data_IF_900399176105
#
_entry.id   IF_900399176105
#
_cell.length_a   1.000
_cell.length_b   1.000
_cell.length_c   1.000
_cell.angle_alpha   90.00
_cell.angle_beta   90.00
_cell.angle_gamma   90.00
#
_symmetry.space_group_name_H-M   'P 1'
#
loop_
_entity.id
_entity.type
_entity.pdbx_description
1 polymer ?
#
# COMPACT_ATOMS: atom_id res chain seq x y z
N UNK A 1 -27.22 -6.91 -8.71
CA UNK A 1 -25.42 -6.46 -8.13
C UNK A 1 -24.64 -8.29 -8.82
N UNK A 2 -23.59 -7.71 -9.51
CA UNK A 2 -22.64 -9.00 -10.22
C UNK A 2 -21.86 -9.40 -9.06
N UNK A 3 -21.76 -10.59 -8.44
CA UNK A 3 -21.12 -11.29 -7.92
C UNK A 3 -19.56 -10.97 -7.57
N UNK A 4 -18.39 -11.25 -6.59
CA UNK A 4 -17.12 -10.64 -7.51
C UNK A 4 -16.64 -11.63 -7.94
N UNK A 5 -16.68 -12.74 -7.85
CA UNK A 5 -16.32 -13.81 -8.83
C UNK A 5 -16.37 -13.62 -10.27
N UNK A 6 -17.97 -12.76 -11.02
CA UNK A 6 -18.11 -12.29 -12.08
C UNK A 6 -17.24 -11.54 -12.58
N UNK A 7 -17.19 -10.49 -11.57
CA UNK A 7 -16.07 -8.92 -11.93
C UNK A 7 -14.44 -9.43 -11.85
N UNK A 8 -14.21 -11.04 -11.02
CA UNK A 8 -12.92 -11.18 -11.35
C UNK A 8 -12.43 -11.80 -12.75
N UNK A 9 -13.43 -12.73 -13.13
CA UNK A 9 -13.07 -13.29 -14.68
C UNK A 9 -13.38 -12.41 -15.45
N UNK A 10 -14.50 -11.47 -15.18
CA UNK A 10 -14.37 -10.07 -16.52
C UNK A 10 -13.25 -9.34 -16.32
N UNK A 11 -12.48 -9.10 -15.39
CA UNK A 11 -11.96 -7.54 -15.54
C UNK A 11 -10.41 -7.84 -14.63
N UNK A 12 -9.60 -9.30 -14.25
CA UNK A 12 -8.26 -9.39 -13.61
C UNK A 12 -6.94 -8.59 -15.08
N UNK A 13 -7.73 -9.48 -16.26
CA UNK A 13 -6.39 -9.27 -16.84
C UNK A 13 -6.50 -7.49 -17.18
N UNK A 14 -7.52 -6.96 -17.49
CA UNK A 14 -7.33 -5.21 -17.49
C UNK A 14 -6.75 -4.23 -16.47
N UNK A 15 -7.07 -5.24 -15.20
CA UNK A 15 -6.13 -4.82 -13.48
C UNK A 15 -5.16 -5.01 -13.48
N UNK A 16 -4.73 -6.21 -13.77
CA UNK A 16 -3.47 -6.47 -14.11
C UNK A 16 -2.38 -5.60 -15.34
N UNK A 17 -3.04 -5.23 -16.45
CA UNK A 17 -2.66 -4.64 -17.43
C UNK A 17 -2.32 -3.33 -16.59
N UNK A 18 -3.17 -2.64 -16.11
CA UNK A 18 -3.29 -1.08 -15.63
C UNK A 18 -2.16 -1.38 -14.52
N UNK A 19 -2.09 -2.06 -13.48
CA UNK A 19 -0.96 -2.23 -12.61
C UNK A 19 0.28 -1.93 -13.18
N UNK A 20 0.79 -3.04 -14.36
CA UNK A 20 2.15 -2.90 -14.47
C UNK A 20 2.34 -1.86 -15.48
N UNK A 21 0.86 -0.93 -15.83
CA UNK A 21 1.12 0.09 -16.50
C UNK A 21 2.02 1.22 -15.63
N UNK A 22 1.14 0.79 -14.43
CA UNK A 22 1.63 1.98 -12.97
C UNK A 22 2.92 1.48 -12.41
N UNK A 23 3.73 0.91 -13.02
CA UNK A 23 4.74 0.33 -12.43
C UNK A 23 5.07 -0.64 -11.50
N UNK A 24 3.69 -1.63 -11.07
CA UNK A 24 3.75 -2.47 -9.80
C UNK A 24 4.43 -3.75 -10.82
N UNK A 25 5.05 -4.44 -9.93
CA UNK A 25 5.39 -5.90 -10.61
C UNK A 25 5.96 -6.40 -9.42
N UNK A 26 6.43 -7.66 -9.76
CA UNK A 26 6.27 -8.82 -8.73
C UNK A 26 5.70 -9.54 -7.82
N UNK A 27 5.46 -9.64 -7.23
CA UNK A 27 4.03 -10.32 -5.81
C UNK A 27 3.46 -9.22 -5.29
N UNK A 28 3.93 -7.47 -5.46
CA UNK A 28 3.01 -6.70 -5.18
C UNK A 28 1.85 -6.48 -6.29
N UNK A 29 2.59 -7.31 -7.53
CA UNK A 29 1.14 -7.37 -8.62
C UNK A 29 -0.05 -8.15 -8.35
N UNK A 30 0.39 -9.19 -7.89
CA UNK A 30 -0.38 -9.92 -7.04
C UNK A 30 -1.98 -9.73 -5.96
N UNK A 31 -1.03 -9.12 -5.18
CA UNK A 31 -1.39 -8.63 -3.97
C UNK A 31 -2.39 -7.68 -3.92
N UNK A 32 -1.64 -6.45 -4.86
CA UNK A 32 -3.08 -5.52 -5.57
C UNK A 32 -4.04 -6.04 -6.27
N UNK A 33 -3.56 -6.92 -7.14
CA UNK A 33 -5.04 -7.13 -7.85
C UNK A 33 -6.09 -7.96 -6.48
N UNK A 34 -6.08 -8.69 -6.19
CA UNK A 34 -6.42 -9.66 -5.00
C UNK A 34 -7.19 -8.05 -3.61
N UNK A 35 -6.37 -7.12 -4.11
CA UNK A 35 -6.97 -5.86 -2.65
C UNK A 35 -8.19 -5.14 -3.22
N UNK A 36 -7.65 -5.10 -4.90
CA UNK A 36 -8.71 -4.32 -5.57
C UNK A 36 -10.20 -5.24 -5.67
N UNK A 37 -10.21 -6.33 -5.63
CA UNK A 37 -11.56 -7.60 -5.41
C UNK A 37 -12.46 -7.63 -4.12
N UNK A 38 -11.06 -7.38 -2.68
CA UNK A 38 -11.38 -7.14 -1.35
C UNK A 38 -12.03 -5.51 -1.31
N UNK A 39 -11.62 -4.91 -1.73
CA UNK A 39 -12.47 -3.27 -2.18
C UNK A 39 -13.82 -3.73 -2.20
N UNK A 40 -14.10 -4.00 -3.96
CA UNK A 40 -15.18 -4.35 -4.41
C UNK A 40 -16.51 -5.19 -3.79
N UNK A 41 -15.80 -6.02 -3.33
CA UNK A 41 -16.66 -7.32 -1.78
C UNK A 41 -17.32 -6.20 -1.08
N UNK A 42 -16.08 -4.97 -0.13
CA UNK A 42 -16.95 -4.34 0.60
C UNK A 42 -17.46 -3.26 0.44
N UNK A 43 -17.64 -2.75 -1.28
CA UNK A 43 -17.98 -1.59 -1.24
C UNK A 43 -19.10 -2.35 -2.93
N UNK A 44 -19.84 -3.29 -2.32
CA UNK A 44 -20.53 -4.00 -3.83
C UNK A 44 -21.28 -3.09 -4.06
N UNK A 45 -22.34 -2.26 -3.11
CA UNK A 45 -23.54 -1.48 -3.25
C UNK A 45 -23.17 0.26 -4.11
N UNK A 46 -21.58 0.39 -4.47
CA UNK A 46 -20.91 1.32 -4.93
C UNK A 46 -20.64 1.09 -6.44
N UNK A 47 -20.58 -0.40 -6.70
CA UNK A 47 -20.02 -1.03 -8.15
C UNK A 47 -21.24 -0.45 -9.07
N UNK A 48 -20.86 0.47 -9.89
CA UNK A 48 -22.20 0.35 -11.04
C UNK A 48 -22.84 -1.07 -11.66
N UNK A 49 -24.03 -1.31 -11.97
CA UNK A 49 -24.20 -2.79 -12.77
C UNK A 49 -23.81 -2.88 -14.14
N UNK A 50 -23.90 -1.63 -14.75
CA UNK A 50 -23.55 -1.65 -16.39
C UNK A 50 -21.78 -2.15 -16.20
N UNK A 51 -21.46 -2.96 -17.29
CA UNK A 51 -20.01 -3.94 -17.33
C UNK A 51 -18.40 -2.48 -17.55
N UNK A 52 -18.97 -1.47 -18.29
CA UNK A 52 -18.04 -0.65 -18.80
C UNK A 52 -17.25 0.23 -17.71
N UNK A 53 -18.71 0.87 -16.50
CA UNK A 53 -18.34 1.73 -15.32
C UNK A 53 -18.07 0.50 -14.15
N UNK A 54 -18.11 -0.65 -14.22
CA UNK A 54 -17.80 -1.42 -13.07
C UNK A 54 -16.61 -1.63 -13.59
N UNK A 55 -15.82 -1.81 -14.45
CA UNK A 55 -14.82 -1.88 -15.03
C UNK A 55 -14.05 -0.59 -15.08
N UNK A 56 -14.62 0.36 -14.71
CA UNK A 56 -13.79 2.06 -14.61
C UNK A 56 -13.62 2.19 -13.07
N UNK A 57 -15.05 1.71 -12.94
CA UNK A 57 -14.05 1.77 -11.01
C UNK A 57 -13.85 0.91 -10.47
N UNK A 58 -12.65 -0.28 -10.95
CA UNK A 58 -12.12 -1.36 -10.32
C UNK A 58 -10.67 -0.78 -11.40
N UNK A 59 -10.23 0.09 -12.17
CA UNK A 59 -9.68 0.54 -12.82
C UNK A 59 -8.91 1.57 -11.59
N UNK A 60 -10.13 2.45 -11.11
CA UNK A 60 -10.26 3.57 -10.31
C UNK A 60 -9.49 2.67 -8.71
N UNK A 61 -10.06 2.28 -8.53
CA UNK A 61 -9.79 1.57 -7.22
C UNK A 61 -8.18 1.28 -7.69
N UNK A 62 -7.84 0.09 -8.42
CA UNK A 62 -6.65 -0.12 -9.06
C UNK A 62 -5.36 1.12 -8.91
N UNK A 63 -5.48 2.25 -9.53
CA UNK A 63 -4.86 3.56 -9.43
C UNK A 63 -5.07 3.66 -8.01
N UNK A 64 -6.03 4.39 -6.98
CA UNK A 64 -5.39 4.30 -6.17
C UNK A 64 -4.72 3.46 -5.39
N UNK A 65 -4.99 2.67 -5.57
CA UNK A 65 -4.06 1.24 -4.97
C UNK A 65 -2.55 1.29 -5.04
N UNK A 66 -2.08 1.46 -6.35
CA UNK A 66 -1.10 1.28 -6.78
C UNK A 66 0.02 2.96 -6.25
N UNK A 67 -1.12 3.92 -6.27
CA UNK A 67 -0.50 5.18 -5.45
C UNK A 67 -0.25 5.21 -4.48
N UNK A 68 -1.05 4.80 -3.41
CA UNK A 68 -0.68 4.13 -2.23
C UNK A 68 0.72 3.25 -1.72
N UNK A 69 0.60 2.64 -2.10
CA UNK A 69 2.02 1.04 -2.73
C UNK A 69 3.05 2.48 -2.68
N UNK A 70 3.09 3.25 -4.22
CA UNK A 70 3.92 3.83 -3.92
C UNK A 70 4.46 4.79 -3.03
N UNK A 71 3.50 5.64 -2.39
CA UNK A 71 4.07 6.36 -1.13
C UNK A 71 4.42 5.72 -0.19
N UNK A 72 3.85 3.88 0.03
CA UNK A 72 4.45 3.58 1.16
C UNK A 72 5.95 2.97 1.26
N UNK A 73 5.95 2.67 -0.16
CA UNK A 73 7.30 2.27 -0.48
C UNK A 73 8.14 3.01 -1.01
N UNK A 74 7.88 4.28 -0.95
CA UNK A 74 8.73 5.24 -1.33
C UNK A 74 9.31 5.55 0.41
N UNK A 75 8.38 5.63 1.55
CA UNK A 75 8.82 6.19 2.52
C UNK A 75 9.98 4.87 2.99
N UNK A 76 9.67 3.61 2.77
CA UNK A 76 10.20 2.50 3.26
C UNK A 76 12.05 2.57 2.37
N UNK A 77 12.07 2.98 1.38
CA UNK A 77 13.40 3.65 0.68
C UNK A 77 13.93 4.89 0.86
N UNK A 78 13.30 5.50 1.32
CA UNK A 78 13.76 7.08 1.43
C UNK A 78 14.51 6.68 3.41
N UNK A 79 13.57 5.44 3.48
CA UNK A 79 14.75 4.96 5.18
C UNK A 79 15.46 4.61 5.19
N UNK A 80 15.25 3.84 3.75
CA UNK A 80 16.12 2.38 3.39
C UNK A 80 17.13 2.92 2.38
N UNK A 81 18.38 3.61 2.87
CA UNK A 81 18.70 4.28 1.79
C UNK A 81 20.64 3.20 2.20
N UNK A 82 20.95 1.86 1.44
CA UNK A 82 21.77 1.09 1.55
C UNK A 82 23.37 1.83 1.72
N UNK A 83 23.55 2.75 0.83
CA UNK A 83 24.60 3.91 0.97
C UNK A 83 24.81 4.57 2.87
N UNK A 84 23.86 4.41 3.14
CA UNK A 84 23.69 5.26 4.41
C UNK A 84 23.86 4.26 5.81
N UNK A 85 23.40 2.64 5.75
CA UNK A 85 23.59 1.39 6.07
C UNK A 85 25.22 1.04 5.86
N UNK A 86 25.30 1.06 4.75
CA UNK A 86 27.78 1.22 4.54
C UNK A 86 27.97 2.32 5.58
N UNK A 87 27.81 3.45 5.07
CA UNK A 87 28.48 4.24 5.78
C UNK A 87 28.01 4.70 7.67
N UNK A 88 27.03 4.13 8.49
CA UNK A 88 26.66 3.83 9.48
C UNK A 88 27.61 2.54 9.92
N UNK A 89 27.65 1.30 9.29
CA UNK A 89 28.25 0.05 9.67
C UNK A 89 29.91 0.47 9.64
N UNK A 90 30.40 1.78 8.68
CA UNK A 90 31.81 2.40 8.54
C UNK A 90 32.11 3.13 10.38
N UNK A 91 31.50 3.50 11.23
CA UNK A 91 32.05 3.94 11.99
C UNK A 91 31.51 3.54 13.61
N UNK A 92 32.85 2.63 13.85
CA UNK A 92 32.55 2.17 15.30
C UNK A 92 32.61 2.64 16.20
N UNK A 93 32.44 3.91 16.81
CA UNK A 93 32.86 4.23 18.06
C UNK A 93 31.70 4.67 18.95
N UNK A 94 31.56 3.67 19.76
CA UNK A 94 30.57 3.63 21.14
C UNK A 94 29.31 2.47 21.27
N UNK A 95 29.74 0.99 21.05
CA UNK A 95 28.69 0.54 21.80
C UNK A 95 27.77 0.56 22.56
N UNK A 96 27.87 1.77 23.45
CA UNK A 96 26.93 1.79 24.50
C UNK A 96 25.64 2.92 24.07
N UNK A 97 25.64 3.69 22.78
CA UNK A 97 25.21 4.78 22.08
C UNK A 97 23.71 4.14 21.41
N UNK A 98 24.03 2.84 20.93
CA UNK A 98 23.12 1.78 20.07
C UNK A 98 22.01 1.26 20.83
N UNK A 99 22.09 1.10 22.27
CA UNK A 99 20.46 0.41 22.74
C UNK A 99 19.57 1.55 22.82
N UNK A 100 20.28 2.90 23.04
CA UNK A 100 19.07 3.92 23.04
C UNK A 100 18.72 4.25 22.04
N UNK A 101 18.50 3.72 20.75
CA UNK A 101 18.77 4.18 19.48
C UNK A 101 17.60 3.29 18.61
N UNK A 102 17.50 1.81 19.16
CA UNK A 102 16.40 0.60 18.87
C UNK A 102 15.02 0.71 19.46
N UNK A 103 15.23 2.10 20.81
CA UNK A 103 13.74 1.39 21.54
C UNK A 103 12.95 2.41 20.19
N UNK A 104 11.99 2.14 20.00
CA UNK A 104 11.37 3.28 18.94
C UNK A 104 10.45 4.30 19.48
N UNK A 105 10.94 5.35 18.92
CA UNK A 105 10.07 6.98 19.95
C UNK A 105 8.92 6.60 19.12
N UNK A 106 7.72 6.65 20.03
CA UNK A 106 6.62 6.49 20.48
C UNK A 106 6.26 7.39 20.44
N UNK A 107 5.72 7.73 18.92
CA UNK A 107 5.32 9.38 19.20
C UNK A 107 3.89 9.39 19.29
N UNK A 108 4.17 10.29 20.76
CA UNK A 108 3.01 10.19 21.88
C UNK A 108 2.20 11.17 21.38
N UNK A 109 1.54 11.15 20.38
CA UNK A 109 0.03 12.08 19.70
C UNK A 109 -1.31 11.65 19.99
N UNK A 110 -1.39 10.57 20.89
CA UNK A 110 -2.17 9.21 21.38
C UNK A 110 -2.76 9.92 22.28
N UNK A 111 -1.95 10.65 23.63
CA UNK A 111 -2.58 10.90 24.76
C UNK A 111 -2.80 12.21 25.30
N UNK A 112 -2.58 13.10 24.76
CA UNK A 112 -2.87 14.32 25.40
C UNK A 112 -4.27 15.45 24.45
N UNK A 113 -5.70 14.45 24.60
CA UNK A 113 -6.59 15.09 24.48
C UNK A 113 -7.89 14.35 24.98
N UNK A 114 -7.77 13.15 26.04
CA UNK A 114 -8.93 12.96 27.22
C UNK A 114 -8.22 13.62 28.32
N UNK A 115 -8.26 14.57 28.37
CA UNK A 115 -8.45 15.28 30.34
C UNK A 115 -9.04 16.39 30.24
N UNK A 116 -10.03 16.48 30.18
CA UNK A 116 -11.54 17.76 30.67
C UNK A 116 -10.52 19.13 31.21
N UNK A 117 -11.73 19.92 31.37
CA UNK A 117 -12.58 20.05 32.04
C UNK A 117 -13.98 19.75 31.42
#
# INVERSE_FOLDING_TARGET
MPSVETLYKAHADAILARLRRLGIEGPALEDLLQDVFVIALQRQAKIPQDNDSARRWLLDAARKLAANFHRVYRHKYEGFRPDAIEAAVAEPEDPEGAHRALLPRSDRAARARLRRP
#
